data_IF_331850541043
#
_entry.id   IF_331850541043
#
_cell.length_a   1.000
_cell.length_b   1.000
_cell.length_c   1.000
_cell.angle_alpha   90.00
_cell.angle_beta   90.00
_cell.angle_gamma   90.00
#
_symmetry.space_group_name_H-M   'P 1'
#
loop_
_entity.id
_entity.type
_entity.pdbx_description
1 polymer ?
#
# COMPACT_ATOMS: atom_id res chain seq x y z
N UNK A 1 59.01 -22.85 -18.90
CA UNK A 1 57.84 -22.61 -19.43
C UNK A 1 56.87 -21.44 -19.05
N UNK A 2 56.38 -20.73 -20.17
CA UNK A 2 55.75 -19.30 -20.02
C UNK A 2 54.44 -19.49 -20.72
N UNK A 3 53.51 -19.66 -20.44
CA UNK A 3 51.87 -19.94 -21.06
C UNK A 3 51.79 -18.20 -20.98
N UNK A 4 51.43 -17.80 -23.11
CA UNK A 4 50.98 -16.44 -22.79
C UNK A 4 49.33 -16.71 -23.07
N UNK A 5 48.64 -16.42 -21.87
CA UNK A 5 47.81 -15.88 -21.70
C UNK A 5 46.87 -15.31 -23.55
N UNK A 6 45.90 -15.42 -24.16
CA UNK A 6 45.51 -14.64 -25.06
C UNK A 6 44.93 -13.37 -24.32
N UNK A 7 44.94 -12.17 -25.09
CA UNK A 7 44.11 -10.95 -25.02
C UNK A 7 42.50 -11.57 -25.48
N UNK A 8 41.64 -11.22 -24.21
CA UNK A 8 39.98 -10.98 -24.79
C UNK A 8 39.88 -10.17 -25.82
N UNK A 9 39.08 -10.82 -27.17
CA UNK A 9 38.39 -10.16 -27.97
C UNK A 9 37.88 -9.58 -27.57
N UNK A 10 37.33 -8.19 -27.77
CA UNK A 10 35.86 -7.46 -27.80
C UNK A 10 35.30 -7.70 -28.43
N UNK A 11 33.54 -7.75 -28.18
CA UNK A 11 33.23 -8.36 -28.96
C UNK A 11 32.24 -7.21 -29.89
N UNK A 12 33.10 -7.39 -30.92
CA UNK A 12 32.22 -6.00 -32.17
C UNK A 12 30.71 -6.84 -32.69
N UNK A 13 29.86 -6.40 -32.03
CA UNK A 13 28.58 -6.28 -32.70
C UNK A 13 27.59 -5.88 -31.74
N UNK A 14 26.88 -5.14 -31.51
CA UNK A 14 26.09 -4.22 -30.91
C UNK A 14 24.70 -4.18 -32.26
N UNK A 15 23.40 -5.29 -31.90
CA UNK A 15 22.88 -5.01 -33.17
C UNK A 15 22.38 -3.53 -33.15
N UNK A 16 21.74 -2.58 -34.21
CA UNK A 16 21.69 -1.41 -34.24
C UNK A 16 20.10 -1.67 -33.94
N UNK A 17 20.22 -0.24 -32.73
CA UNK A 17 19.01 -0.05 -32.08
C UNK A 17 18.35 0.09 -33.06
N UNK A 18 17.26 -0.63 -32.88
CA UNK A 18 15.47 -1.12 -33.10
C UNK A 18 14.90 0.77 -32.43
N UNK A 19 14.59 1.68 -33.31
CA UNK A 19 14.34 3.12 -32.93
C UNK A 19 13.38 2.50 -33.03
N UNK A 20 13.03 2.54 -32.02
CA UNK A 20 11.71 2.44 -30.80
C UNK A 20 10.85 3.14 -30.91
N UNK A 21 9.78 3.42 -32.11
CA UNK A 21 8.97 4.32 -32.03
C UNK A 21 7.89 4.66 -30.84
N UNK A 22 8.35 5.86 -30.16
CA UNK A 22 7.17 5.90 -29.09
C UNK A 22 5.83 6.11 -29.37
N UNK A 23 5.29 5.03 -29.05
CA UNK A 23 3.72 4.71 -29.14
C UNK A 23 3.02 5.45 -27.82
N UNK A 24 2.69 7.31 -28.71
CA UNK A 24 2.04 7.87 -26.97
C UNK A 24 1.09 6.84 -27.07
N UNK A 25 0.50 5.89 -25.88
CA UNK A 25 -0.36 5.73 -25.41
C UNK A 25 -1.52 6.49 -25.06
N UNK A 26 -2.73 6.89 -25.83
CA UNK A 26 -3.51 8.06 -24.58
C UNK A 26 -4.28 7.08 -23.13
N UNK A 27 -4.45 8.55 -22.45
CA UNK A 27 -4.91 7.11 -20.98
C UNK A 27 -6.36 7.37 -21.13
N UNK A 28 -6.93 6.54 -20.41
CA UNK A 28 -8.63 6.12 -20.25
C UNK A 28 -9.05 7.22 -19.73
N UNK A 29 -10.65 8.17 -20.11
CA UNK A 29 -11.01 8.87 -19.32
C UNK A 29 -11.45 8.68 -18.04
N UNK A 30 -11.29 7.33 -17.77
CA UNK A 30 -11.50 7.01 -16.15
C UNK A 30 -10.23 7.19 -15.44
N UNK A 31 -9.30 7.29 -15.91
CA UNK A 31 -7.54 7.32 -15.60
C UNK A 31 -7.72 9.10 -14.96
N UNK A 32 -8.18 9.94 -16.00
CA UNK A 32 -8.40 11.23 -15.43
C UNK A 32 -8.79 11.77 -14.55
N UNK A 33 -10.19 11.09 -13.76
CA UNK A 33 -11.24 11.21 -13.05
C UNK A 33 -10.29 11.17 -11.54
N UNK A 34 -9.47 10.09 -11.53
CA UNK A 34 -8.45 9.16 -10.09
C UNK A 34 -7.94 10.77 -9.70
N UNK A 35 -7.09 11.53 -10.11
CA UNK A 35 -7.08 12.87 -9.53
C UNK A 35 -7.87 13.25 -8.36
N UNK A 36 -9.06 13.56 -9.52
CA UNK A 36 -10.21 14.41 -8.18
C UNK A 36 -10.34 13.32 -6.72
N UNK A 37 -10.09 11.79 -6.89
CA UNK A 37 -10.31 11.15 -5.95
C UNK A 37 -9.32 11.36 -4.84
N UNK A 38 -8.29 11.15 -5.47
CA UNK A 38 -6.36 10.97 -4.98
C UNK A 38 -6.32 12.35 -3.90
N UNK A 39 -6.72 13.43 -4.87
CA UNK A 39 -6.94 14.93 -4.38
C UNK A 39 -8.06 15.04 -3.01
N UNK A 40 -9.20 14.54 -3.24
CA UNK A 40 -10.08 14.52 -2.03
C UNK A 40 -9.58 12.97 -0.75
N UNK A 41 -9.18 12.14 -1.18
CA UNK A 41 -8.74 10.99 -0.25
C UNK A 41 -7.44 11.94 0.84
N UNK A 42 -6.35 12.58 0.11
CA UNK A 42 -5.40 13.44 0.80
C UNK A 42 -6.04 14.78 1.44
N UNK A 43 -7.03 15.46 1.29
CA UNK A 43 -8.01 16.12 1.79
C UNK A 43 -8.18 16.07 3.28
N UNK A 44 -8.82 14.81 3.38
CA UNK A 44 -10.13 13.97 4.29
C UNK A 44 -8.82 13.62 5.42
N UNK A 45 -7.72 12.97 4.59
CA UNK A 45 -6.35 12.36 5.35
C UNK A 45 -6.23 13.89 6.29
N UNK A 46 -5.41 14.74 5.76
CA UNK A 46 -5.13 16.36 6.79
C UNK A 46 -6.39 16.11 7.36
N UNK A 47 -7.52 16.48 7.16
CA UNK A 47 -8.87 16.52 8.38
C UNK A 47 -9.05 15.56 9.14
N UNK A 48 -9.22 14.51 9.05
CA UNK A 48 -9.27 13.86 10.38
C UNK A 48 -8.09 13.29 11.12
N UNK A 49 -6.89 13.96 10.53
CA UNK A 49 -5.71 13.89 11.67
C UNK A 49 -5.31 15.22 12.74
N UNK A 50 -6.13 16.64 11.92
CA UNK A 50 -6.69 17.55 12.55
C UNK A 50 -7.58 17.78 13.58
N UNK A 51 -8.46 16.66 13.20
CA UNK A 51 -9.60 17.12 14.05
C UNK A 51 -9.24 15.58 15.40
N UNK A 52 -9.94 16.32 16.79
CA UNK A 52 -9.27 15.30 17.85
C UNK A 52 -10.08 14.57 18.28
N UNK A 53 -11.36 14.15 17.75
CA UNK A 53 -12.55 12.99 17.92
C UNK A 53 -12.62 12.36 16.56
N UNK A 54 -11.74 12.54 15.49
CA UNK A 54 -11.09 11.43 14.34
C UNK A 54 -10.12 10.41 14.83
N UNK A 55 -9.98 9.79 14.71
CA UNK A 55 -8.90 8.73 14.06
C UNK A 55 -8.88 8.23 12.73
N UNK A 56 -7.52 8.08 13.40
CA UNK A 56 -6.52 7.66 11.70
C UNK A 56 -5.35 6.09 11.94
N UNK A 57 -5.36 5.54 10.62
CA UNK A 57 -4.37 4.20 11.14
C UNK A 57 -3.81 4.72 9.72
N UNK A 58 -2.09 4.24 10.16
CA UNK A 58 -1.31 3.65 9.12
C UNK A 58 -1.71 1.80 8.96
N UNK A 59 -1.99 2.05 7.64
CA UNK A 59 -2.17 0.31 7.38
C UNK A 59 -1.69 -0.42 6.21
N UNK A 60 -0.47 -1.34 6.14
CA UNK A 60 0.00 -1.67 4.95
C UNK A 60 -0.75 -2.39 3.88
N UNK A 61 -0.27 -2.15 3.01
CA UNK A 61 -0.49 -3.13 1.30
C UNK A 61 -0.45 -4.33 2.10
N UNK A 62 -2.14 -5.21 1.47
CA UNK A 62 -2.27 -6.40 1.95
C UNK A 62 -3.41 -6.20 3.51
N UNK A 63 -3.46 -5.60 3.95
CA UNK A 63 -4.35 -5.00 5.33
C UNK A 63 -5.99 -5.00 4.83
N UNK A 64 -6.59 -5.66 5.71
CA UNK A 64 -8.01 -5.37 5.37
C UNK A 64 -8.60 -4.46 5.91
N UNK A 65 -8.63 -3.50 4.38
CA UNK A 65 -8.90 -1.36 5.27
C UNK A 65 -10.36 -1.52 5.32
N UNK A 66 -10.95 -2.36 4.81
CA UNK A 66 -12.91 -2.35 5.10
C UNK A 66 -12.89 -2.38 6.65
N UNK A 67 -11.85 -2.96 7.31
CA UNK A 67 -11.98 -2.62 9.09
C UNK A 67 -11.85 -1.58 9.56
N UNK A 68 -11.10 -1.05 8.87
CA UNK A 68 -10.94 0.66 9.29
C UNK A 68 -12.20 1.46 9.46
N UNK A 69 -12.57 1.57 7.97
CA UNK A 69 -13.67 2.27 7.17
C UNK A 69 -15.23 1.47 8.25
N UNK A 70 -15.20 0.74 8.53
CA UNK A 70 -16.17 0.04 9.49
C UNK A 70 -16.14 0.90 11.07
N UNK A 71 -14.87 0.08 11.06
CA UNK A 71 -14.11 0.99 12.85
C UNK A 71 -14.36 2.62 12.61
N UNK A 72 -14.88 3.45 11.42
CA UNK A 72 -14.90 5.04 11.48
C UNK A 72 -13.55 5.41 11.48
N UNK A 73 -12.58 4.99 11.24
CA UNK A 73 -11.17 5.21 11.39
C UNK A 73 -10.53 5.33 9.83
N UNK A 74 -10.07 6.67 9.64
CA UNK A 74 -9.41 7.02 8.41
C UNK A 74 -8.56 6.45 7.96
N UNK A 75 -8.11 5.23 7.03
CA UNK A 75 -6.79 4.48 6.86
C UNK A 75 -5.83 5.61 5.85
N UNK A 76 -4.40 5.44 6.45
CA UNK A 76 -3.25 6.36 5.98
C UNK A 76 -2.23 5.07 5.38
N UNK A 77 -2.20 5.32 4.27
CA UNK A 77 -1.25 4.11 3.26
C UNK A 77 0.75 4.81 3.15
N UNK A 78 1.32 4.04 3.69
CA UNK A 78 3.06 4.83 3.47
C UNK A 78 3.18 4.07 2.18
N UNK A 79 2.97 3.19 1.64
CA UNK A 79 3.26 2.48 0.59
C UNK A 79 2.84 3.72 -0.83
N UNK A 80 1.53 4.00 -0.72
CA UNK A 80 1.14 4.88 -1.55
C UNK A 80 2.03 6.63 -1.13
N UNK A 81 2.25 6.51 0.02
CA UNK A 81 2.72 8.04 -0.14
C UNK A 81 4.06 7.93 -0.51
N UNK A 82 4.54 6.84 -0.29
CA UNK A 82 6.52 6.51 -1.34
C UNK A 82 6.57 6.23 -2.73
N UNK A 83 5.03 6.38 -3.25
CA UNK A 83 4.84 6.09 -4.73
C UNK A 83 4.45 7.48 -4.86
N UNK A 84 4.22 8.22 -4.19
CA UNK A 84 3.76 9.86 -4.85
C UNK A 84 5.42 10.22 -4.60
N UNK A 85 6.17 10.07 -3.59
CA UNK A 85 7.45 10.53 -3.74
C UNK A 85 8.35 9.96 -4.59
N UNK A 86 8.66 9.08 -5.06
CA UNK A 86 8.59 8.71 -6.40
C UNK A 86 8.43 9.31 -7.66
N UNK A 87 7.07 9.30 -7.96
CA UNK A 87 6.48 10.09 -8.54
C UNK A 87 6.82 11.58 -8.93
N UNK A 88 6.96 12.09 -7.63
CA UNK A 88 7.47 13.35 -7.36
C UNK A 88 8.96 13.70 -7.99
N UNK A 89 9.66 12.44 -7.88
CA UNK A 89 10.98 12.68 -8.24
C UNK A 89 11.94 13.07 -6.62
N UNK A 90 11.16 13.23 -5.82
CA UNK A 90 11.78 13.28 -4.66
C UNK A 90 12.43 12.17 -3.31
N UNK A 91 11.86 10.85 -3.87
CA UNK A 91 11.93 9.29 -2.82
C UNK A 91 13.66 9.68 -2.68
N UNK A 92 14.51 9.99 -3.70
CA UNK A 92 16.33 9.78 -3.29
C UNK A 92 16.95 10.45 -2.30
N UNK A 93 16.39 11.99 -2.12
CA UNK A 93 16.67 12.19 -1.05
C UNK A 93 16.04 11.89 0.45
N UNK A 94 14.86 11.41 0.12
CA UNK A 94 14.34 10.90 1.37
C UNK A 94 14.97 9.43 1.85
N UNK A 95 15.46 8.82 1.45
CA UNK A 95 16.29 7.71 1.07
C UNK A 95 17.18 7.35 2.11
N UNK A 96 18.09 8.70 1.24
CA UNK A 96 19.57 9.32 1.53
C UNK A 96 19.49 9.69 3.09
N UNK A 97 18.08 10.48 3.53
CA UNK A 97 17.97 10.91 4.67
C UNK A 97 17.44 9.59 5.73
N UNK A 98 17.15 8.46 5.09
CA UNK A 98 16.78 7.36 5.93
C UNK A 98 18.02 6.79 6.55
N UNK A 99 18.73 6.69 5.44
CA UNK A 99 20.23 6.02 5.48
C UNK A 99 21.01 6.22 6.41
N UNK A 100 21.45 7.76 6.01
CA UNK A 100 22.11 8.65 7.41
C UNK A 100 21.17 8.78 8.76
N UNK A 101 20.29 8.02 9.11
CA UNK A 101 19.64 7.76 10.30
C UNK A 101 19.89 6.69 10.58
N UNK A 102 20.88 5.92 9.81
CA UNK A 102 21.62 4.22 10.34
C UNK A 102 20.65 2.92 9.89
N UNK A 103 19.62 3.64 8.84
CA UNK A 103 18.76 2.29 8.46
C UNK A 103 19.65 1.92 7.21
N UNK A 104 19.68 0.33 7.03
CA UNK A 104 20.69 -0.52 5.90
C UNK A 104 20.08 0.09 4.73
N UNK A 105 21.12 -0.09 3.52
CA UNK A 105 20.81 0.68 2.17
C UNK A 105 20.38 -0.66 1.24
N UNK A 106 20.08 -1.74 2.03
CA UNK A 106 19.58 -3.33 1.67
C UNK A 106 17.66 -3.03 1.67
N UNK A 107 17.60 -2.07 2.96
CA UNK A 107 15.90 -2.12 3.11
C UNK A 107 15.05 -1.65 2.32
N UNK A 108 13.96 -2.32 1.62
CA UNK A 108 12.79 -1.78 0.91
C UNK A 108 12.92 -0.25 0.59
N UNK A 109 12.96 0.11 -0.40
CA UNK A 109 12.96 1.98 -0.89
C UNK A 109 11.66 2.35 -0.52
N UNK A 110 10.67 1.72 -0.47
CA UNK A 110 9.50 2.45 0.23
C UNK A 110 9.50 2.63 1.55
N UNK A 111 10.30 1.61 2.87
CA UNK A 111 10.54 1.90 4.31
C UNK A 111 11.34 3.22 4.12
N UNK A 112 12.73 3.18 3.53
CA UNK A 112 13.45 4.21 3.21
C UNK A 112 13.18 5.88 3.32
N UNK A 113 12.12 5.28 2.00
CA UNK A 113 11.44 6.70 1.77
C UNK A 113 10.25 7.42 2.71
N UNK A 114 9.99 6.28 2.87
CA UNK A 114 8.94 6.72 4.43
C UNK A 114 9.51 7.24 5.85
N UNK A 115 10.75 6.62 6.11
CA UNK A 115 11.00 6.95 7.33
C UNK A 115 11.74 8.62 6.84
N UNK A 116 12.51 8.77 5.82
CA UNK A 116 12.56 10.11 5.73
C UNK A 116 11.57 11.18 5.27
N UNK A 117 10.54 10.80 5.26
CA UNK A 117 9.31 11.61 4.73
C UNK A 117 8.70 11.71 6.22
N UNK A 118 9.09 11.17 7.22
CA UNK A 118 8.76 11.73 8.32
C UNK A 118 9.50 12.04 8.92
N UNK A 119 10.63 12.11 9.04
CA UNK A 119 11.98 12.73 9.78
C UNK A 119 12.54 14.32 9.13
N UNK A 120 11.83 14.65 7.92
CA UNK A 120 11.68 15.40 6.98
C UNK A 120 10.90 16.11 7.01
N UNK A 121 9.66 15.66 7.85
CA UNK A 121 8.11 16.38 7.63
C UNK A 121 7.93 16.75 6.25
N UNK A 122 8.09 16.25 5.52
CA UNK A 122 7.67 16.43 3.55
C UNK A 122 6.29 16.50 3.76
N UNK A 123 6.09 17.38 2.61
CA UNK A 123 4.36 17.98 2.41
C UNK A 123 3.91 16.59 2.39
N UNK A 124 2.73 16.93 2.52
CA UNK A 124 1.72 15.52 1.74
C UNK A 124 1.40 15.02 0.18
N UNK A 125 1.56 16.48 -0.22
CA UNK A 125 1.68 16.62 -2.31
C UNK A 125 3.09 15.86 -2.56
N UNK A 126 3.92 15.72 -1.60
CA UNK A 126 4.97 15.24 -2.06
C UNK A 126 5.42 13.86 -1.59
N UNK A 127 4.51 12.96 -0.76
CA UNK A 127 5.03 11.87 -0.16
C UNK A 127 4.75 11.91 1.19
N UNK A 128 4.92 13.14 1.63
CA UNK A 128 4.23 13.67 3.55
C UNK A 128 3.22 11.97 3.95
N UNK A 129 3.21 12.32 5.50
CA UNK A 129 2.40 11.05 5.94
C UNK A 129 2.08 11.55 7.32
N UNK A 130 0.69 11.76 7.79
CA UNK A 130 0.77 12.71 9.39
C UNK A 130 1.09 11.17 10.20
N UNK A 131 1.27 11.59 11.39
CA UNK A 131 1.23 10.70 12.54
C UNK A 131 0.02 10.34 12.60
N UNK A 132 -0.28 8.85 13.04
CA UNK A 132 -1.72 8.13 13.43
C UNK A 132 -2.10 8.33 14.82
N UNK A 133 -3.45 7.79 15.13
CA UNK A 133 -3.87 7.18 16.22
C UNK A 133 -2.81 6.02 16.81
N UNK A 134 -3.03 4.95 15.44
CA UNK A 134 -1.93 4.07 15.63
C UNK A 134 -1.46 3.19 14.24
N UNK A 135 -0.86 2.34 14.18
CA UNK A 135 -0.17 1.19 12.59
C UNK A 135 -0.50 0.02 13.62
N UNK A 136 -0.98 -0.44 12.14
CA UNK A 136 -1.32 -1.54 11.83
C UNK A 136 -0.84 -2.18 10.59
N UNK A 137 -0.73 -3.59 10.83
CA UNK A 137 0.14 -4.33 9.64
C UNK A 137 -0.08 -5.86 9.76
N UNK A 138 -0.08 -6.19 8.10
CA UNK A 138 0.17 -7.94 8.09
C UNK A 138 1.32 -8.42 7.56
N UNK A 139 1.69 -9.46 7.72
CA UNK A 139 2.81 -10.07 7.00
C UNK A 139 2.63 -10.45 5.39
N UNK A 140 0.92 -10.32 4.79
CA UNK A 140 0.93 -11.26 3.86
C UNK A 140 1.56 -10.93 2.69
N UNK A 141 1.65 -9.38 2.06
CA UNK A 141 3.01 -9.17 0.85
C UNK A 141 4.65 -9.05 1.71
N UNK A 142 4.92 -9.43 2.75
CA UNK A 142 5.99 -9.20 3.04
C UNK A 142 6.59 -8.82 4.42
N UNK A 143 7.15 -9.86 5.62
CA UNK A 143 7.68 -9.33 6.90
C UNK A 143 8.59 -8.08 7.04
N UNK A 144 8.98 -7.74 5.95
CA UNK A 144 9.84 -6.28 6.11
C UNK A 144 8.33 -4.95 6.79
N UNK A 145 7.24 -5.35 6.06
CA UNK A 145 5.91 -4.67 6.47
C UNK A 145 5.57 -4.70 8.20
N UNK A 146 6.20 -5.65 8.80
CA UNK A 146 5.73 -5.48 10.35
C UNK A 146 6.79 -5.39 10.92
N UNK A 147 8.05 -5.24 10.23
CA UNK A 147 9.14 -4.40 11.05
C UNK A 147 9.23 -2.48 11.01
N UNK A 148 8.98 -2.36 9.60
CA UNK A 148 8.49 -1.02 9.08
C UNK A 148 7.64 -0.52 10.33
N UNK A 149 6.28 -0.82 9.75
CA UNK A 149 5.35 -0.25 11.23
C UNK A 149 5.42 -0.77 12.56
N UNK A 150 6.07 -1.42 13.14
CA UNK A 150 6.90 -1.57 14.57
C UNK A 150 7.52 -0.68 14.34
N UNK A 151 9.10 0.09 13.79
CA UNK A 151 9.70 0.82 13.68
C UNK A 151 9.18 2.17 13.98
N UNK A 152 8.74 2.54 12.48
CA UNK A 152 7.54 4.04 13.09
C UNK A 152 6.14 4.11 14.24
N UNK A 153 5.94 2.76 14.92
CA UNK A 153 4.78 2.98 15.76
C UNK A 153 5.77 3.41 16.50
N UNK A 154 7.45 3.29 17.15
CA UNK A 154 8.06 3.60 18.10
C UNK A 154 8.57 5.30 18.31
N UNK A 155 8.84 5.05 16.46
CA UNK A 155 9.46 6.69 16.68
C UNK A 155 8.39 7.99 16.72
N UNK A 156 7.04 6.96 16.20
CA UNK A 156 6.07 7.82 16.67
C UNK A 156 4.74 8.02 18.22
N UNK A 157 5.62 7.06 19.06
CA UNK A 157 4.90 6.57 20.55
C UNK A 157 3.49 6.08 20.12
N UNK A 158 3.31 5.72 19.53
CA UNK A 158 1.70 4.75 19.50
C UNK A 158 1.51 3.72 19.06
N UNK A 159 0.50 2.92 18.99
CA UNK A 159 0.12 1.73 19.55
C UNK A 159 -0.08 1.03 18.41
N UNK A 160 0.69 -0.31 17.92
CA UNK A 160 0.86 -1.19 17.38
C UNK A 160 -0.18 -2.57 16.89
N UNK A 161 -0.09 -2.80 15.88
CA UNK A 161 -1.16 -4.27 16.10
C UNK A 161 -0.60 -4.84 14.88
N UNK A 162 -0.26 -6.34 14.77
CA UNK A 162 0.16 -6.69 13.67
C UNK A 162 -0.61 -7.97 13.41
N UNK A 163 -1.30 -8.21 12.53
CA UNK A 163 -1.61 -9.68 11.99
C UNK A 163 -0.41 -10.31 11.52
N UNK A 164 -0.71 -11.81 11.95
CA UNK A 164 0.11 -13.35 11.34
C UNK A 164 -0.55 -13.68 10.70
N UNK A 165 -0.61 -13.70 9.46
CA UNK A 165 -0.89 -14.43 8.82
C UNK A 165 -0.24 -15.54 7.74
N UNK A 166 -0.84 -17.07 8.77
CA UNK A 166 0.44 -17.99 8.57
C UNK A 166 0.26 -18.39 6.87
N UNK A 167 1.55 -18.74 6.35
CA UNK A 167 2.03 -19.01 4.85
C UNK A 167 1.59 -20.70 4.76
N UNK A 168 0.44 -20.60 3.71
CA UNK A 168 0.16 -21.97 2.91
C UNK A 168 1.25 -22.41 1.96
N UNK A 169 2.18 -23.67 2.27
CA UNK A 169 3.18 -24.26 1.88
C UNK A 169 2.72 -25.63 1.20
N UNK A 170 3.80 -26.07 0.79
CA UNK A 170 3.60 -26.91 0.08
C UNK A 170 3.26 -28.66 1.11
N UNK A 171 2.56 -29.30 0.96
CA UNK A 171 2.33 -30.20 1.86
C UNK A 171 1.15 -29.45 3.23
N UNK A 172 0.50 -28.55 3.33
CA UNK A 172 -0.63 -28.01 4.17
C UNK A 172 -1.89 -28.69 3.52
N UNK A 173 -2.69 -29.50 4.62
CA UNK A 173 -3.75 -30.15 4.41
C UNK A 173 -4.75 -29.57 4.94
N UNK A 174 -6.33 -29.41 4.14
CA UNK A 174 -7.17 -28.98 4.67
C UNK A 174 -7.46 -28.25 5.98
N UNK A 175 -7.46 -29.45 6.81
CA UNK A 175 -7.22 -29.61 8.47
C UNK A 175 -6.15 -28.57 9.07
N UNK A 176 -5.52 -28.55 8.40
CA UNK A 176 -4.21 -27.00 8.68
C UNK A 176 -5.01 -26.03 8.34
N UNK A 177 -5.46 -26.13 7.00
CA UNK A 177 -5.80 -24.64 6.43
C UNK A 177 -6.96 -24.30 7.40
N UNK A 178 -8.34 -24.94 7.83
CA UNK A 178 -8.92 -24.68 8.69
C UNK A 178 -8.31 -23.83 10.53
N UNK A 179 -7.20 -24.73 10.97
CA UNK A 179 -7.15 -24.01 11.91
C UNK A 179 -6.18 -23.11 11.50
N UNK A 180 -6.02 -22.65 10.38
CA UNK A 180 -5.27 -21.15 10.01
C UNK A 180 -6.46 -20.31 9.97
N UNK A 181 -7.38 -20.91 9.81
CA UNK A 181 -8.90 -19.96 9.55
C UNK A 181 -8.63 -19.24 11.25
N UNK A 182 -9.33 -20.13 11.66
CA UNK A 182 -9.98 -20.17 13.26
C UNK A 182 -8.25 -19.19 14.05
N UNK A 183 -7.12 -18.96 13.65
CA UNK A 183 -6.50 -18.23 14.45
C UNK A 183 -6.31 -16.92 13.88
N UNK A 184 -6.98 -16.75 12.24
CA UNK A 184 -6.74 -15.51 11.78
C UNK A 184 -8.17 -14.59 12.22
N UNK A 185 -8.91 -15.66 12.21
CA UNK A 185 -10.51 -15.02 13.29
C UNK A 185 -10.23 -14.72 14.61
N UNK A 186 -9.79 -15.20 15.77
CA UNK A 186 -8.77 -15.08 16.70
C UNK A 186 -8.58 -13.35 16.63
N UNK A 187 -7.32 -13.41 15.48
CA UNK A 187 -6.67 -11.93 15.53
C UNK A 187 -7.88 -10.66 15.37
N UNK A 188 -8.83 -11.35 14.34
CA UNK A 188 -9.70 -9.93 14.22
C UNK A 188 -10.39 -9.90 15.49
N UNK A 189 -11.07 -10.50 16.05
CA UNK A 189 -11.41 -10.37 17.20
C UNK A 189 -10.57 -9.35 18.70
N UNK A 190 -9.09 -9.74 18.16
CA UNK A 190 -8.07 -9.30 19.46
C UNK A 190 -7.84 -7.81 18.47
N UNK A 191 -7.78 -7.72 17.42
CA UNK A 191 -7.93 -6.34 17.01
C UNK A 191 -9.20 -5.53 16.87
N UNK A 192 -10.43 -5.60 17.02
CA UNK A 192 -11.61 -5.06 18.02
C UNK A 192 -11.16 -4.53 19.25
N UNK A 193 -10.56 -5.44 20.11
CA UNK A 193 -10.54 -5.52 21.69
C UNK A 193 -9.48 -3.75 21.65
N UNK A 194 -8.40 -4.18 20.62
CA UNK A 194 -7.09 -3.36 20.03
C UNK A 194 -7.77 -1.61 19.44
N UNK A 195 -8.59 -1.96 18.77
CA UNK A 195 -9.23 -0.40 18.16
C UNK A 195 -10.21 -0.08 19.22
N UNK A 196 -10.63 -0.73 20.34
CA UNK A 196 -11.92 -0.19 21.17
C UNK A 196 -11.36 0.41 22.26
N UNK A 197 -10.10 -0.49 22.59
CA UNK A 197 -9.20 0.39 23.94
C UNK A 197 -8.51 1.10 23.59
N UNK A 198 -7.77 2.08 21.96
CA UNK A 198 -7.29 2.89 22.03
C UNK A 198 -7.97 4.36 21.06
N UNK A 199 -9.67 3.99 20.38
CA UNK A 199 -10.49 4.84 20.04
C UNK A 199 -11.31 4.85 20.38
N UNK A 200 -12.11 3.80 21.55
CA UNK A 200 -13.46 3.91 21.76
C UNK A 200 -14.46 4.04 20.79
N UNK A 201 -13.87 2.88 19.63
CA UNK A 201 -14.66 2.49 18.29
C UNK A 201 -14.68 1.13 18.54
N UNK A 202 -16.38 0.92 18.09
CA UNK A 202 -16.82 -0.37 17.88
C UNK A 202 -17.24 -0.84 16.73
N UNK A 203 -17.62 -2.03 16.20
CA UNK A 203 -17.39 -2.52 15.07
C UNK A 203 -19.53 -2.75 14.70
N UNK A 204 -19.46 -2.08 14.45
CA UNK A 204 -20.87 -1.93 13.95
C UNK A 204 -21.56 -3.05 12.58
N UNK A 205 -21.72 -3.70 12.57
CA UNK A 205 -22.07 -5.15 12.08
C UNK A 205 -22.86 -4.47 10.47
N UNK A 206 -23.72 -4.40 11.08
CA UNK A 206 -24.41 -4.05 9.70
C UNK A 206 -23.48 -2.87 8.42
N UNK A 207 -23.19 -1.79 9.04
CA UNK A 207 -21.91 -0.85 8.26
C UNK A 207 -21.41 -1.84 7.64
N UNK A 208 -20.01 -2.84 8.80
CA UNK A 208 -19.21 -3.43 8.11
C UNK A 208 -19.91 -4.18 6.85
N UNK A 209 -20.95 -4.93 6.91
CA UNK A 209 -21.39 -5.94 5.80
C UNK A 209 -21.72 -4.99 4.64
N UNK A 210 -22.26 -4.02 4.61
CA UNK A 210 -22.19 -2.77 3.79
C UNK A 210 -20.68 -2.22 2.84
N UNK A 211 -19.79 -2.26 3.80
CA UNK A 211 -18.68 -1.86 3.48
C UNK A 211 -17.99 -2.91 2.82
N UNK A 212 -18.07 -4.27 2.86
CA UNK A 212 -17.78 -5.57 2.26
C UNK A 212 -18.09 -5.84 0.87
N UNK A 213 -19.77 -5.83 0.69
CA UNK A 213 -19.87 -5.64 -0.43
C UNK A 213 -19.74 -4.73 -1.45
N UNK A 214 -19.18 -3.57 -1.08
CA UNK A 214 -19.23 -2.60 -2.02
C UNK A 214 -17.33 -3.10 -2.29
N UNK A 215 -16.39 -3.50 -1.40
CA UNK A 215 -15.16 -3.97 -1.61
C UNK A 215 -15.57 -4.61 -2.36
N UNK A 216 -16.28 -5.96 -2.32
CA UNK A 216 -16.32 -7.51 -2.89
C UNK A 216 -16.86 -6.90 -4.70
N UNK A 217 -17.79 -5.83 -4.38
CA UNK A 217 -17.98 -5.57 -6.09
C UNK A 217 -17.14 -4.44 -6.58
N UNK A 218 -15.87 -3.87 -5.86
CA UNK A 218 -14.72 -3.14 -6.67
C UNK A 218 -13.73 -4.52 -6.95
N UNK A 219 -13.81 -5.86 -6.34
CA UNK A 219 -12.74 -6.43 -6.39
C UNK A 219 -13.53 -7.41 -7.96
N UNK A 220 -14.67 -7.58 -7.58
CA UNK A 220 -14.88 -7.87 -9.10
C UNK A 220 -14.76 -7.44 -10.66
N UNK A 221 -15.02 -5.98 -10.11
CA UNK A 221 -14.93 -4.74 -11.34
C UNK A 221 -13.36 -5.08 -11.73
N UNK A 222 -12.61 -5.13 -10.61
CA UNK A 222 -10.90 -5.36 -11.32
C UNK A 222 -10.73 -6.70 -11.91
N UNK A 223 -11.64 -7.88 -11.94
CA UNK A 223 -11.11 -9.10 -12.16
C UNK A 223 -11.77 -8.51 -14.06
N UNK A 224 -12.68 -8.10 -14.13
CA UNK A 224 -13.83 -7.80 -15.20
C UNK A 224 -12.50 -6.53 -16.13
N UNK A 225 -11.97 -6.06 -15.75
CA UNK A 225 -10.74 -4.94 -16.45
C UNK A 225 -9.73 -5.93 -16.71
N UNK A 226 -9.45 -6.80 -15.70
CA UNK A 226 -7.76 -7.87 -16.45
C UNK A 226 -8.84 -9.01 -17.24
N UNK A 227 -9.60 -9.17 -17.25
CA UNK A 227 -10.46 -10.34 -18.62
C UNK A 227 -10.63 -9.56 -19.96
N UNK A 228 -10.99 -7.72 -19.74
CA UNK A 228 -10.95 -7.26 -20.98
C UNK A 228 -9.20 -7.17 -21.56
N UNK A 229 -8.27 -7.17 -20.59
CA UNK A 229 -7.21 -6.79 -20.71
C UNK A 229 -6.45 -7.60 -21.93
N UNK A 230 -6.92 -9.11 -21.88
CA UNK A 230 -6.90 -10.59 -22.29
C UNK A 230 -7.12 -9.90 -24.28
N UNK A 231 -7.38 -9.02 -24.55
CA UNK A 231 -7.93 -8.57 -25.76
C UNK A 231 -6.61 -8.01 -26.70
N UNK A 232 -6.70 -8.49 -28.08
CA UNK A 232 -5.43 -7.92 -28.73
C UNK A 232 -6.26 -7.44 -29.94
N UNK A 233 -6.27 -5.81 -29.85
CA UNK A 233 -5.18 -4.51 -28.66
C UNK A 233 -5.59 -5.03 -27.64
N UNK A 234 -4.82 -4.51 -26.37
CA UNK A 234 -5.16 -4.20 -25.26
C UNK A 234 -6.46 -3.09 -24.93
N UNK A 235 -7.35 -2.72 -24.76
CA UNK A 235 -8.15 -1.84 -24.64
C UNK A 235 -8.13 -0.52 -23.05
N UNK A 236 -6.52 -1.12 -22.03
CA UNK A 236 -6.30 -0.81 -21.32
C UNK A 236 -4.74 -0.72 -21.33
N UNK A 237 -3.90 0.33 -21.11
CA UNK A 237 -2.60 0.65 -21.20
C UNK A 237 -2.36 0.40 -19.80
N UNK A 238 -0.29 -0.10 -19.73
CA UNK A 238 -0.10 -0.54 -18.30
C UNK A 238 -0.32 0.74 -17.11
N UNK A 239 -0.14 1.77 -17.71
CA UNK A 239 -0.09 2.93 -17.23
C UNK A 239 -1.94 3.61 -16.19
N UNK A 240 -2.74 2.99 -17.18
CA UNK A 240 -4.33 2.81 -16.44
C UNK A 240 -4.51 2.00 -15.55
N UNK A 241 -3.95 0.80 -15.50
CA UNK A 241 -3.54 0.00 -14.39
C UNK A 241 -3.21 0.71 -13.23
N UNK A 242 -1.99 0.77 -13.37
CA UNK A 242 -0.89 1.43 -12.00
C UNK A 242 -1.94 2.75 -11.06
N UNK A 243 -2.32 3.79 -11.98
CA UNK A 243 -3.11 4.90 -11.18
C UNK A 243 -4.63 4.00 -10.83
N UNK A 244 -5.33 3.06 -11.86
CA UNK A 244 -5.77 2.47 -11.54
C UNK A 244 -6.17 1.17 -9.87
N UNK A 245 -4.75 1.16 -9.59
CA UNK A 245 -4.54 0.48 -8.28
C UNK A 245 -4.84 1.84 -6.84
N UNK A 246 -4.80 3.08 -6.89
CA UNK A 246 -5.24 3.62 -6.03
C UNK A 246 -6.58 3.19 -5.09
N UNK A 247 -7.89 3.47 -6.09
CA UNK A 247 -8.88 2.81 -5.57
C UNK A 247 -8.81 1.45 -5.10
N UNK A 248 -8.44 0.60 -6.01
CA UNK A 248 -8.14 -0.39 -5.69
C UNK A 248 -7.88 -1.32 -4.20
N UNK A 249 -6.55 -0.31 -3.52
CA UNK A 249 -5.65 -0.88 -2.60
C UNK A 249 -6.48 0.06 -1.27
N UNK A 250 -6.75 1.53 -1.33
CA UNK A 250 -6.85 2.38 -0.62
C UNK A 250 -8.18 2.49 -0.16
N UNK A 251 -9.29 2.46 -1.47
CA UNK A 251 -10.67 2.70 -0.94
C UNK A 251 -11.59 1.84 -1.33
N UNK A 252 -11.03 -0.18 -1.06
CA UNK A 252 -11.83 -1.22 -0.54
C UNK A 252 -13.09 -0.61 0.11
N UNK A 253 -14.24 -0.92 -0.83
CA UNK A 253 -15.72 -0.30 0.49
C UNK A 253 -15.80 1.06 0.39
N UNK A 254 -15.03 2.14 -0.04
CA UNK A 254 -15.49 3.37 0.90
C UNK A 254 -16.62 3.78 -0.83
N UNK A 255 -17.41 4.04 -0.60
CA UNK A 255 -18.60 4.52 -1.57
C UNK A 255 -18.76 6.18 -1.69
N UNK A 256 -19.54 6.74 -2.24
CA UNK A 256 -19.99 8.38 -2.20
C UNK A 256 -20.55 8.86 -1.08
N UNK A 257 -21.10 8.17 -0.23
CA UNK A 257 -22.08 8.42 0.69
C UNK A 257 -21.54 8.20 1.97
N UNK A 258 -20.18 7.59 2.01
CA UNK A 258 -19.31 7.19 3.00
C UNK A 258 -19.57 7.93 3.88
N UNK A 259 -19.61 8.11 5.82
CA UNK A 259 -19.69 9.05 6.43
C UNK A 259 -18.15 9.96 7.27
N UNK A 260 -17.26 9.01 6.26
CA UNK A 260 -15.96 9.76 6.29
C UNK A 260 -15.66 10.58 4.80
N UNK A 261 -16.91 10.67 4.25
CA UNK A 261 -16.58 11.48 2.87
C UNK A 261 -17.20 13.00 3.08
#
# INVERSE_FOLDING_TARGET
MAHSTPTPTQPTNLAPHHEVTQIRVENLPSTQKLKGIMTKYLLKSKLHTMLPWKHTAWVAAGFPVELCYALNIFPLHPENSACISGARKVSQSLIETAESLGFSRDLCSYFKTNVGAVETGIKAGLGGIDKPTFLASTNTICDTHVKWFQTQARRFGVPYFGFDIPSAVDGVNDERIEEYVDYVVDQFHDFFGFVETHTEQTLKEHRFFEILQKSDRLAELWQEIYEYRKISPTPVAFQDTLAAIFPLVLLPGFGRRHPLL
#
